data_IF_748526717939
#
_entry.id   IF_748526717939
#
_cell.length_a   1.000
_cell.length_b   1.000
_cell.length_c   1.000
_cell.angle_alpha   90.00
_cell.angle_beta   90.00
_cell.angle_gamma   90.00
#
_symmetry.space_group_name_H-M   'P 1'
#
loop_
_entity.id
_entity.type
_entity.pdbx_description
1 polymer ?
#
# COMPACT_ATOMS: atom_id res chain seq x y z
N UNK A 1 -44.63 -20.80 8.46
CA UNK A 1 -43.08 -20.44 8.60
C UNK A 1 -41.81 -21.59 8.48
N UNK A 2 -41.10 -21.66 7.41
CA UNK A 2 -39.63 -22.28 7.52
C UNK A 2 -38.96 -21.56 6.20
N UNK A 3 -37.76 -20.83 6.27
CA UNK A 3 -36.87 -20.06 5.72
C UNK A 3 -35.86 -20.97 5.30
N UNK A 4 -36.06 -21.16 4.33
CA UNK A 4 -34.85 -22.47 3.60
C UNK A 4 -33.90 -21.45 2.98
N UNK A 5 -32.89 -21.05 3.92
CA UNK A 5 -31.47 -19.85 3.90
C UNK A 5 -30.86 -20.48 2.68
N UNK A 6 -31.07 -20.12 1.01
CA UNK A 6 -30.13 -20.50 0.55
C UNK A 6 -28.90 -19.52 0.68
N UNK A 7 -27.41 -20.40 0.39
CA UNK A 7 -26.28 -19.75 0.09
C UNK A 7 -25.51 -19.53 1.19
N UNK A 8 -24.27 -20.54 0.89
CA UNK A 8 -22.62 -20.15 0.74
C UNK A 8 -21.68 -21.27 -0.06
N UNK A 9 -21.48 -20.75 -1.24
CA UNK A 9 -20.09 -21.52 -2.03
C UNK A 9 -19.35 -21.12 -1.02
N UNK A 10 -18.10 -21.93 -0.87
CA UNK A 10 -16.74 -21.10 -0.35
C UNK A 10 -15.75 -20.57 -1.20
N UNK A 11 -15.21 -19.74 -0.84
CA UNK A 11 -14.16 -19.01 -1.44
C UNK A 11 -13.35 -19.28 -2.20
N UNK A 12 -13.12 -18.88 -3.88
CA UNK A 12 -12.06 -19.00 -4.88
C UNK A 12 -10.26 -18.60 -3.96
N UNK A 13 -9.58 -19.76 -4.16
CA UNK A 13 -8.23 -20.15 -4.37
C UNK A 13 -7.63 -19.63 -5.76
N UNK A 14 -7.91 -19.43 -6.67
CA UNK A 14 -8.23 -19.17 -7.45
C UNK A 14 -7.45 -17.74 -8.45
N UNK A 15 -6.20 -17.36 -8.70
CA UNK A 15 -6.02 -16.00 -8.95
C UNK A 15 -6.88 -15.46 -10.29
N UNK A 16 -7.47 -14.25 -9.80
CA UNK A 16 -8.10 -13.59 -10.97
C UNK A 16 -7.94 -13.65 -12.32
N UNK A 17 -8.88 -14.22 -13.37
CA UNK A 17 -8.63 -13.87 -14.74
C UNK A 17 -7.61 -13.00 -15.23
N UNK A 18 -6.80 -12.74 -16.22
CA UNK A 18 -5.92 -12.47 -16.63
C UNK A 18 -6.70 -10.71 -17.34
N UNK A 19 -7.81 -10.85 -17.49
CA UNK A 19 -8.70 -9.95 -17.75
C UNK A 19 -8.92 -8.98 -16.32
N UNK A 20 -9.41 -9.78 -15.48
CA UNK A 20 -9.58 -9.13 -14.39
C UNK A 20 -8.33 -8.76 -13.47
N UNK A 21 -7.15 -9.29 -13.48
CA UNK A 21 -5.66 -8.16 -13.49
C UNK A 21 -5.68 -6.97 -14.27
N UNK A 22 -5.93 -6.70 -15.43
CA UNK A 22 -5.25 -5.73 -16.23
C UNK A 22 -6.54 -4.80 -15.76
N UNK A 23 -7.94 -5.04 -15.20
CA UNK A 23 -8.87 -4.51 -14.88
C UNK A 23 -8.25 -3.44 -13.37
N UNK A 24 -7.76 -4.48 -12.54
CA UNK A 24 -7.00 -3.80 -11.44
C UNK A 24 -5.85 -3.18 -11.48
N UNK A 25 -4.64 -3.47 -12.33
CA UNK A 25 -3.74 -2.60 -13.01
C UNK A 25 -4.02 -1.30 -13.21
N UNK A 26 -4.87 -1.21 -14.16
CA UNK A 26 -5.56 -0.13 -14.85
C UNK A 26 -6.16 0.86 -14.36
N UNK A 27 -7.14 0.29 -13.03
CA UNK A 27 -7.43 1.25 -11.62
C UNK A 27 -6.45 1.50 -11.12
N UNK A 28 -5.37 1.18 -10.65
CA UNK A 28 -4.34 1.43 -9.60
C UNK A 28 -3.41 2.41 -10.38
N UNK A 29 -3.28 2.48 -11.88
CA UNK A 29 -2.85 3.24 -12.60
C UNK A 29 -3.27 4.81 -12.59
N UNK A 30 -4.70 4.43 -12.76
CA UNK A 30 -5.38 5.74 -12.76
C UNK A 30 -5.24 6.41 -11.31
N UNK A 31 -5.04 5.72 -10.64
CA UNK A 31 -5.32 6.35 -9.26
C UNK A 31 -4.13 6.48 -9.03
N UNK A 32 -2.96 6.73 -9.29
CA UNK A 32 -1.91 6.88 -9.38
C UNK A 32 -1.74 8.15 -9.58
N UNK A 33 -2.13 8.13 -11.43
CA UNK A 33 -2.30 9.07 -12.55
C UNK A 33 -2.85 10.49 -11.56
N UNK A 34 -4.42 10.15 -11.23
CA UNK A 34 -4.94 10.96 -10.11
C UNK A 34 -4.89 11.62 -9.12
N UNK A 35 -3.87 10.76 -8.45
CA UNK A 35 -2.89 11.74 -7.38
C UNK A 35 -2.11 12.63 -7.41
N UNK A 36 -1.49 12.46 -9.23
CA UNK A 36 -0.95 13.57 -9.57
C UNK A 36 0.60 13.21 -9.65
N UNK A 37 1.16 11.73 -9.48
CA UNK A 37 2.49 11.47 -9.02
C UNK A 37 3.07 11.88 -7.76
N UNK A 38 2.40 12.23 -6.62
CA UNK A 38 2.47 12.60 -5.71
C UNK A 38 3.56 11.64 -4.63
N UNK A 39 4.50 12.21 -4.45
CA UNK A 39 5.56 11.91 -3.41
C UNK A 39 5.30 12.38 -2.19
N UNK A 40 4.99 11.85 -0.82
CA UNK A 40 5.68 12.42 -0.17
C UNK A 40 6.74 13.36 0.04
N UNK A 41 6.75 14.52 0.98
CA UNK A 41 7.60 15.73 1.14
C UNK A 41 8.94 14.52 1.87
N UNK A 42 9.65 15.54 1.15
CA UNK A 42 11.09 15.04 2.31
C UNK A 42 11.17 15.10 3.43
N UNK A 43 10.27 16.04 3.96
CA UNK A 43 10.25 15.43 5.93
C UNK A 43 9.82 14.10 6.32
N UNK A 44 8.91 13.78 5.40
CA UNK A 44 8.19 12.79 5.53
C UNK A 44 8.41 11.49 5.05
N UNK A 45 9.35 11.48 4.26
CA UNK A 45 10.22 10.12 3.55
C UNK A 45 11.49 9.99 4.28
N UNK A 46 11.89 10.87 5.02
CA UNK A 46 12.58 10.83 6.17
C UNK A 46 12.35 10.70 7.49
N UNK A 47 11.11 11.05 8.11
CA UNK A 47 10.62 10.32 8.86
C UNK A 47 9.97 9.17 9.29
N UNK A 48 9.67 8.52 8.17
CA UNK A 48 9.56 7.20 7.42
C UNK A 48 10.63 6.49 7.77
N UNK A 49 11.66 7.06 7.17
CA UNK A 49 12.70 5.92 6.76
C UNK A 49 13.74 6.02 8.23
N UNK A 50 13.58 7.11 9.38
CA UNK A 50 13.77 7.16 10.65
C UNK A 50 13.35 5.68 11.50
N UNK A 51 11.84 5.85 11.37
CA UNK A 51 11.03 4.61 11.93
C UNK A 51 11.64 3.33 11.29
N UNK A 52 12.10 3.38 10.76
CA UNK A 52 12.42 2.24 10.01
C UNK A 52 13.92 1.79 10.36
N UNK A 53 14.97 2.58 10.28
CA UNK A 53 15.97 2.69 11.24
C UNK A 53 15.72 2.05 12.49
N UNK A 54 15.05 2.22 13.02
CA UNK A 54 14.50 1.98 14.65
C UNK A 54 13.67 0.43 14.64
N UNK A 55 13.25 -0.29 13.32
CA UNK A 55 12.72 -0.98 13.42
C UNK A 55 13.26 -2.55 12.70
N UNK A 56 12.75 -3.47 13.80
CA UNK A 56 13.53 -4.80 13.76
C UNK A 56 13.81 -5.25 12.63
N UNK A 57 12.56 -4.70 11.60
CA UNK A 57 12.15 -5.62 10.25
C UNK A 57 12.74 -5.03 9.09
N UNK A 58 14.27 -4.08 9.33
CA UNK A 58 14.92 -3.33 8.50
C UNK A 58 16.04 -4.44 8.34
N UNK A 59 16.56 -4.41 6.68
CA UNK A 59 17.41 -5.41 6.28
C UNK A 59 18.56 -4.11 5.20
N UNK A 60 19.25 -3.46 5.72
CA UNK A 60 19.47 -2.28 4.78
C UNK A 60 18.27 -1.41 4.19
N UNK A 61 18.34 -1.62 2.99
CA UNK A 61 16.97 -1.08 1.78
C UNK A 61 15.69 -2.11 1.65
N UNK A 62 15.83 -3.12 2.59
CA UNK A 62 14.84 -3.62 2.08
C UNK A 62 14.25 -4.24 3.85
N UNK A 63 12.71 -4.24 3.83
CA UNK A 63 12.12 -4.92 5.36
C UNK A 63 11.88 -6.20 4.80
N UNK A 64 11.88 -6.75 5.76
CA UNK A 64 11.58 -7.59 5.63
C UNK A 64 10.19 -8.35 6.06
N UNK A 65 9.08 -7.76 6.48
CA UNK A 65 7.71 -7.73 6.62
C UNK A 65 7.06 -7.40 5.44
N UNK A 66 7.14 -6.49 4.86
CA UNK A 66 6.71 -5.94 3.77
C UNK A 66 7.42 -6.71 2.28
N UNK A 67 8.47 -6.86 2.65
CA UNK A 67 9.52 -7.43 1.21
C UNK A 67 10.24 -5.89 0.24
N UNK A 68 9.32 -4.75 0.72
CA UNK A 68 9.62 -4.17 -0.35
C UNK A 68 11.25 -3.32 0.04
N UNK A 69 11.40 -2.27 -1.15
CA UNK A 69 12.66 -1.49 -0.97
C UNK A 69 12.00 -0.11 0.05
N UNK A 70 12.63 0.32 0.89
CA UNK A 70 12.33 1.18 1.77
C UNK A 70 12.92 2.49 0.88
N UNK A 71 13.84 2.48 0.27
CA UNK A 71 13.94 3.75 -0.36
C UNK A 71 12.66 4.07 -1.34
N UNK A 72 11.95 3.34 -1.88
CA UNK A 72 11.04 3.57 -3.00
C UNK A 72 9.21 3.74 -2.29
N UNK A 73 9.21 2.49 -1.12
CA UNK A 73 7.97 2.45 -0.61
C UNK A 73 7.72 3.80 0.02
N UNK A 74 9.04 4.20 1.22
CA UNK A 74 9.13 5.01 2.27
C UNK A 74 8.15 6.74 1.02
N UNK A 75 8.38 6.48 -0.06
CA UNK A 75 8.71 7.66 -1.13
C UNK A 75 6.78 8.09 -1.41
N UNK A 76 6.42 7.00 -1.91
CA UNK A 76 4.83 6.91 -1.96
C UNK A 76 3.68 6.88 -1.11
N UNK A 77 3.06 8.18 -1.68
CA UNK A 77 1.83 8.56 -0.58
C UNK A 77 1.01 7.91 -0.21
N UNK A 78 0.53 7.25 -0.75
CA UNK A 78 -0.49 5.74 -1.23
C UNK A 78 -0.15 4.85 -0.10
N UNK A 79 1.13 4.60 0.08
CA UNK A 79 1.88 3.55 0.70
C UNK A 79 1.94 3.61 2.07
N UNK A 80 1.50 2.93 3.19
CA UNK A 80 1.46 2.41 4.57
C UNK A 80 2.91 1.12 4.81
N UNK A 81 2.92 1.47 6.10
CA UNK A 81 3.83 0.60 6.39
C UNK A 81 2.89 -1.06 7.19
N UNK A 82 2.47 -1.97 6.83
CA UNK A 82 2.02 -2.90 7.71
C UNK A 82 1.69 -3.04 9.03
N UNK A 83 3.16 -2.64 9.60
CA UNK A 83 3.33 -2.75 11.06
C UNK A 83 2.63 -0.87 11.67
N UNK A 84 1.55 -0.47 10.81
CA UNK A 84 1.45 0.73 10.99
C UNK A 84 1.83 1.87 12.36
N UNK A 85 3.49 1.71 11.69
CA UNK A 85 4.59 2.37 12.50
C UNK A 85 4.39 3.80 11.39
N UNK A 86 3.88 3.94 10.18
CA UNK A 86 4.18 5.46 9.89
C UNK A 86 3.11 6.59 9.96
N UNK A 87 3.85 7.82 9.93
CA UNK A 87 2.93 8.78 11.10
C UNK A 87 1.61 8.70 9.31
N UNK A 88 0.35 9.40 9.50
CA UNK A 88 -0.11 9.89 8.64
C UNK A 88 0.10 10.91 7.87
N UNK A 89 -0.14 10.37 6.53
CA UNK A 89 0.63 11.53 5.75
C UNK A 89 -0.32 12.83 5.55
N UNK A 90 0.40 13.90 6.20
CA UNK A 90 -0.49 15.36 5.73
C UNK A 90 -0.58 15.87 4.52
N UNK A 91 -1.47 16.12 3.82
CA UNK A 91 -1.57 17.26 2.60
C UNK A 91 -1.55 18.09 2.71
N UNK A 92 -0.23 18.60 2.95
CA UNK A 92 0.50 19.91 3.14
C UNK A 92 1.55 19.92 1.43
N UNK A 93 0.37 20.02 0.55
CA UNK A 93 1.02 20.56 -0.59
C UNK A 93 0.79 21.63 -0.81
N UNK A 94 1.27 22.71 -0.13
CA UNK A 94 1.34 24.12 0.02
C UNK A 94 2.61 25.05 -0.39
N UNK A 95 3.06 25.09 -1.56
CA UNK A 95 2.93 26.76 -2.06
C UNK A 95 3.15 26.56 -3.65
#
# INVERSE_FOLDING_TARGET
MSVERSKSSPKSEQPPTLGRQAWNLASSLASFVADGCKTVTKQEYAARLEICDTCDRRRGNRCLECGCRLSLKARGRAFQCPLKKWPAVTDDAGC
#
